data_IF_186212391010
#
_entry.id   IF_186212391010
#
_cell.length_a   1.000
_cell.length_b   1.000
_cell.length_c   1.000
_cell.angle_alpha   90.00
_cell.angle_beta   90.00
_cell.angle_gamma   90.00
#
_symmetry.space_group_name_H-M   'P 1'
#
loop_
_entity.id
_entity.type
_entity.pdbx_description
1 polymer ?
#
# COMPACT_ATOMS: atom_id res chain seq x y z
N UNK A 1 14.32 -6.31 -26.02
CA UNK A 1 13.10 -6.59 -25.17
C UNK A 1 12.27 -5.75 -25.42
N UNK A 2 11.44 -5.68 -26.69
CA UNK A 2 10.29 -4.84 -26.28
C UNK A 2 9.58 -4.88 -25.01
N UNK A 3 9.70 -3.85 -24.01
CA UNK A 3 9.15 -3.79 -23.28
C UNK A 3 7.96 -3.28 -22.84
N UNK A 4 7.18 -2.78 -23.80
CA UNK A 4 5.96 -1.68 -23.26
C UNK A 4 4.82 -3.21 -23.81
N UNK A 5 4.47 -4.22 -22.15
CA UNK A 5 3.41 -4.99 -21.83
C UNK A 5 1.95 -4.20 -21.83
N UNK A 6 0.76 -4.46 -22.98
CA UNK A 6 0.21 -3.40 -22.70
C UNK A 6 -0.80 -3.87 -21.89
N UNK A 7 -0.92 -3.59 -20.48
CA UNK A 7 -2.04 -3.93 -19.61
C UNK A 7 -3.24 -3.21 -19.86
N UNK A 8 -4.39 -4.27 -19.37
CA UNK A 8 -5.02 -3.94 -19.86
C UNK A 8 -6.47 -3.74 -18.50
N UNK A 9 -6.16 -4.86 -17.86
CA UNK A 9 -6.25 -4.69 -16.38
C UNK A 9 -5.75 -4.73 -15.18
N UNK A 10 -5.87 -4.13 -13.95
CA UNK A 10 -5.69 -4.28 -12.64
C UNK A 10 -6.27 -4.34 -11.03
N UNK A 11 -5.70 -4.97 -10.45
CA UNK A 11 -5.98 -5.30 -9.13
C UNK A 11 -5.20 -5.10 -8.23
N UNK A 12 -5.66 -4.52 -7.52
CA UNK A 12 -5.15 -4.22 -6.31
C UNK A 12 -5.62 -4.75 -4.90
N UNK A 13 -4.71 -5.42 -4.19
CA UNK A 13 -5.02 -6.32 -3.39
C UNK A 13 -4.34 -5.99 -1.86
N UNK A 14 -4.85 -6.06 -0.44
CA UNK A 14 -4.12 -5.41 0.47
C UNK A 14 -4.96 -4.74 1.57
N UNK A 15 -4.39 -3.52 2.47
CA UNK A 15 -4.68 -3.14 3.50
C UNK A 15 -5.32 -1.57 3.07
N UNK A 16 -5.17 -0.52 4.29
CA UNK A 16 -5.55 0.87 4.48
C UNK A 16 -4.62 1.68 3.51
N UNK A 17 -3.56 1.24 3.38
CA UNK A 17 -1.81 1.58 2.31
C UNK A 17 -2.57 1.64 0.95
N UNK A 18 -3.08 0.03 0.50
CA UNK A 18 -4.05 0.20 -0.81
C UNK A 18 -5.09 0.81 -1.14
N UNK A 19 -5.92 0.94 0.05
CA UNK A 19 -7.13 1.29 -0.30
C UNK A 19 -6.68 2.57 -0.31
N UNK A 20 -6.10 3.83 -0.24
CA UNK A 20 -5.57 5.01 -0.39
C UNK A 20 -5.92 6.09 0.64
N UNK A 21 -5.73 4.99 2.59
CA UNK A 21 -5.90 6.06 3.56
C UNK A 21 -5.24 7.45 2.97
N UNK A 22 -6.13 8.68 4.03
CA UNK A 22 -5.52 10.08 3.64
C UNK A 22 -5.05 10.44 2.39
N UNK A 23 -5.78 10.45 1.16
CA UNK A 23 -5.97 10.96 0.00
C UNK A 23 -7.47 11.16 0.13
N UNK A 24 -7.96 11.54 0.92
CA UNK A 24 -9.08 12.01 1.11
C UNK A 24 -9.82 12.91 0.03
N UNK A 25 -10.67 13.02 -0.41
CA UNK A 25 -11.17 13.87 -1.89
C UNK A 25 -12.70 14.33 -1.24
N UNK A 26 -13.12 15.14 -2.20
CA UNK A 26 -13.99 16.26 -1.46
C UNK A 26 -15.60 15.23 -1.30
N UNK A 27 -15.93 14.34 -1.73
CA UNK A 27 -16.75 13.62 -2.25
C UNK A 27 -16.58 12.67 -0.50
N UNK A 28 -15.69 12.71 0.09
CA UNK A 28 -15.34 11.75 0.76
C UNK A 28 -14.78 10.35 0.34
N UNK A 29 -14.21 9.55 -1.03
CA UNK A 29 -13.77 8.67 -1.08
C UNK A 29 -12.16 8.82 -0.56
N UNK A 30 -11.67 7.68 -0.87
CA UNK A 30 -10.18 7.87 -0.66
C UNK A 30 -9.52 7.40 -1.92
N UNK A 31 -8.63 8.20 -2.76
CA UNK A 31 -8.22 7.93 -3.69
C UNK A 31 -6.64 7.20 -3.79
N UNK A 32 -6.15 7.44 -3.48
CA UNK A 32 -4.74 6.70 -2.97
C UNK A 32 -3.84 6.37 -4.29
N UNK A 33 -2.58 5.61 -4.06
CA UNK A 33 -1.70 5.45 -5.25
C UNK A 33 -2.23 4.54 -6.03
N UNK A 34 -3.11 2.87 -5.39
CA UNK A 34 -3.52 2.23 -6.65
C UNK A 34 -4.45 2.69 -7.65
N UNK A 35 -5.31 4.02 -7.06
CA UNK A 35 -6.36 4.85 -7.95
C UNK A 35 -5.30 5.49 -9.22
N UNK A 36 -4.76 6.58 -8.73
CA UNK A 36 -3.29 6.85 -9.43
C UNK A 36 -2.89 6.41 -10.64
N UNK A 37 -2.26 4.97 -10.18
CA UNK A 37 -1.64 4.46 -11.03
C UNK A 37 -2.89 3.75 -11.98
N UNK A 38 -4.09 3.22 -11.85
CA UNK A 38 -5.38 2.92 -12.42
C UNK A 38 -5.28 3.81 -13.85
N UNK A 39 -5.62 4.99 -13.24
CA UNK A 39 -6.31 6.42 -14.31
C UNK A 39 -4.51 6.42 -15.14
N UNK A 40 -3.34 6.14 -14.60
CA UNK A 40 -3.10 6.42 -15.44
C UNK A 40 -2.32 5.06 -16.78
N UNK A 41 -3.00 4.21 -16.24
CA UNK A 41 -2.54 3.16 -17.15
C UNK A 41 -4.40 3.53 -18.18
N UNK A 42 -5.27 3.67 -17.21
CA UNK A 42 -6.98 3.91 -18.46
C UNK A 42 -6.23 5.05 -19.65
N UNK A 43 -5.13 6.16 -18.95
CA UNK A 43 -4.86 7.05 -20.02
C UNK A 43 -4.47 6.67 -21.35
N UNK A 44 -3.86 5.17 -20.96
CA UNK A 44 -2.75 4.69 -22.28
C UNK A 44 -4.09 3.15 -23.09
N UNK A 45 -5.01 2.77 -22.25
CA UNK A 45 -5.29 1.69 -23.03
C UNK A 45 -6.83 1.97 -22.71
N UNK A 46 -7.68 2.13 -23.84
CA UNK A 46 -9.06 1.98 -24.15
C UNK A 46 -9.65 0.48 -23.24
N UNK A 47 -10.62 0.98 -22.91
CA UNK A 47 -11.43 -0.17 -22.07
C UNK A 47 -10.95 -0.70 -20.81
N UNK A 48 -9.43 -0.20 -20.36
CA UNK A 48 -9.01 -0.54 -19.44
C UNK A 48 -9.70 -1.00 -17.86
N UNK A 49 -9.59 -2.38 -17.34
CA UNK A 49 -10.28 -2.62 -16.24
C UNK A 49 -10.01 -2.63 -14.56
N UNK A 50 -10.54 -2.00 -14.06
CA UNK A 50 -9.61 -1.57 -12.74
C UNK A 50 -10.95 -2.68 -11.20
N UNK A 51 -9.98 -3.22 -10.58
CA UNK A 51 -10.80 -3.32 -9.31
C UNK A 51 -9.74 -3.23 -7.70
N UNK A 52 -10.40 -2.39 -6.68
CA UNK A 52 -9.24 -2.34 -5.66
C UNK A 52 -10.17 -2.87 -4.60
N UNK A 53 -9.74 -3.96 -3.83
CA UNK A 53 -10.30 -4.78 -2.96
C UNK A 53 -9.47 -4.35 -1.84
N UNK A 54 -8.48 -3.20 -1.27
CA UNK A 54 -7.86 -3.37 -0.38
C UNK A 54 -8.93 -2.66 0.67
N UNK A 55 -9.10 -3.29 1.91
CA UNK A 55 -9.46 -2.71 2.76
C UNK A 55 -8.63 -2.30 4.32
N UNK A 56 -8.58 -1.20 5.07
CA UNK A 56 -8.03 -1.01 6.19
C UNK A 56 -7.73 -1.31 7.30
N UNK A 57 -7.14 -1.45 7.47
CA UNK A 57 -6.82 -2.59 8.60
C UNK A 57 -6.79 -4.09 9.42
N UNK A 58 -6.42 -4.49 7.33
CA UNK A 58 -6.54 -5.96 7.36
C UNK A 58 -5.21 -6.42 7.71
N UNK A 59 -5.48 -7.14 8.55
CA UNK A 59 -4.30 -8.38 8.97
C UNK A 59 -3.71 -9.03 7.56
N UNK A 60 -2.97 -9.63 7.49
CA UNK A 60 -1.95 -10.70 6.11
C UNK A 60 -3.59 -12.15 6.38
N UNK A 61 -3.97 -12.67 7.19
CA UNK A 61 -5.17 -13.52 7.03
C UNK A 61 -5.93 -13.05 6.53
N UNK A 62 -6.57 -12.44 7.12
CA UNK A 62 -8.01 -10.99 6.20
C UNK A 62 -7.53 -11.01 4.81
N UNK A 63 -6.70 -10.64 4.66
CA UNK A 63 -6.09 -10.26 2.64
C UNK A 63 -6.34 -11.78 1.85
N UNK A 64 -5.74 -12.86 2.77
CA UNK A 64 -5.95 -14.13 2.08
C UNK A 64 -7.62 -14.57 1.97
N UNK A 65 -7.76 -14.71 2.98
CA UNK A 65 -9.39 -15.48 3.61
C UNK A 65 -10.61 -14.64 2.73
N UNK A 66 -10.54 -13.25 2.32
CA UNK A 66 -11.54 -12.46 1.57
C UNK A 66 -11.12 -11.78 0.45
N UNK A 67 -9.83 -11.59 0.44
CA UNK A 67 -9.36 -11.08 -1.08
C UNK A 67 -8.42 -11.50 -2.12
N UNK A 68 -7.88 -12.62 -1.43
CA UNK A 68 -7.05 -13.60 -2.49
C UNK A 68 -7.51 -14.85 -3.79
N UNK A 69 -8.91 -15.05 -2.90
CA UNK A 69 -9.31 -15.89 -4.17
C UNK A 69 -10.29 -15.05 -5.01
N UNK A 70 -10.48 -14.04 -4.95
CA UNK A 70 -11.24 -12.59 -5.12
C UNK A 70 -10.58 -12.57 -6.76
N UNK A 71 -9.24 -11.76 -5.96
CA UNK A 71 -8.64 -11.46 -7.00
C UNK A 71 -8.23 -12.41 -8.27
N UNK A 72 -7.91 -13.45 -7.41
CA UNK A 72 -7.44 -15.09 -8.41
C UNK A 72 -8.30 -14.83 -9.36
N UNK A 73 -9.77 -15.06 -9.29
CA UNK A 73 -11.01 -15.30 -9.88
C UNK A 73 -10.62 -14.16 -11.32
N UNK A 74 -10.85 -13.45 -10.66
CA UNK A 74 -10.61 -11.95 -11.98
C UNK A 74 -9.39 -12.08 -13.27
N UNK A 75 -8.70 -12.65 -12.70
CA UNK A 75 -7.24 -12.96 -13.88
C UNK A 75 -7.26 -11.34 -14.40
N UNK A 76 -6.51 -10.84 -13.75
CA UNK A 76 -6.05 -9.55 -14.43
C UNK A 76 -4.84 -9.61 -14.95
N UNK A 77 -4.71 -8.31 -15.56
CA UNK A 77 -3.11 -8.72 -15.98
C UNK A 77 -2.04 -8.47 -14.79
N UNK A 78 -2.26 -7.05 -14.39
CA UNK A 78 -1.40 -6.84 -13.42
C UNK A 78 -2.01 -7.00 -11.56
N UNK A 79 -1.51 -7.61 -10.69
CA UNK A 79 -2.21 -7.51 -8.88
C UNK A 79 -0.99 -7.51 -8.29
N UNK A 80 -1.13 -6.33 -7.34
CA UNK A 80 -0.32 -5.92 -6.67
C UNK A 80 -0.74 -6.54 -4.99
N UNK A 81 0.12 -6.96 -4.52
CA UNK A 81 -0.27 -7.42 -3.15
C UNK A 81 0.63 -6.70 -1.62
N UNK A 82 -0.29 -6.38 -1.45
CA UNK A 82 0.28 -5.29 -0.04
C UNK A 82 -0.14 -6.12 1.70
N UNK A 83 1.09 -6.45 2.29
CA UNK A 83 -0.01 -6.99 3.28
C UNK A 83 0.92 -7.72 4.37
N UNK A 84 0.55 -7.90 5.69
CA UNK A 84 1.66 -8.78 6.59
C UNK A 84 2.49 -7.18 7.36
N UNK A 85 2.84 -6.37 6.86
CA UNK A 85 3.47 -4.85 7.79
C UNK A 85 2.51 -5.03 9.17
N UNK A 86 0.78 -4.55 8.88
CA UNK A 86 0.24 -4.81 9.95
C UNK A 86 0.16 -5.67 11.15
N UNK A 87 0.80 -6.62 10.58
CA UNK A 87 1.37 -8.12 11.60
C UNK A 87 1.80 -7.81 12.55
N UNK A 88 2.98 -7.52 11.95
CA UNK A 88 4.59 -6.80 12.44
C UNK A 88 4.68 -6.03 13.52
N UNK A 89 3.42 -5.04 13.29
CA UNK A 89 2.96 -3.69 14.48
C UNK A 89 2.40 -4.27 15.58
N UNK A 90 1.95 -5.75 16.01
CA UNK A 90 1.55 -5.85 16.87
C UNK A 90 2.19 -6.14 17.75
N UNK A 91 2.43 -6.48 19.19
CA UNK A 91 2.93 -7.10 20.27
C UNK A 91 3.44 -8.65 19.64
N UNK A 92 2.22 -9.36 20.02
CA UNK A 92 1.86 -10.56 19.50
C UNK A 92 1.91 -11.54 18.42
N UNK A 93 3.03 -10.99 17.13
CA UNK A 93 3.02 -10.76 16.13
C UNK A 93 3.98 -12.42 15.81
N UNK A 94 3.43 -13.61 14.99
CA UNK A 94 3.98 -14.67 14.59
C UNK A 94 4.17 -14.44 13.63
N UNK A 95 5.16 -14.64 13.54
CA UNK A 95 6.75 -14.45 11.89
C UNK A 95 6.52 -15.61 10.95
N UNK A 96 6.52 -16.34 11.80
CA UNK A 96 6.34 -17.80 10.82
C UNK A 96 5.06 -18.15 10.20
N UNK A 97 3.76 -17.73 11.05
CA UNK A 97 2.52 -17.36 10.31
C UNK A 97 2.23 -16.29 9.43
N UNK A 98 2.66 -15.34 9.76
CA UNK A 98 2.81 -14.40 8.43
C UNK A 98 3.42 -14.51 7.10
N UNK A 99 4.93 -14.90 7.31
CA UNK A 99 5.44 -15.62 5.92
C UNK A 99 4.49 -17.02 5.27
N UNK A 100 3.90 -17.62 5.84
CA UNK A 100 3.03 -18.19 5.23
C UNK A 100 1.63 -17.89 4.52
N UNK A 101 1.08 -17.32 5.34
CA UNK A 101 -0.43 -16.56 4.20
C UNK A 101 0.54 -16.19 3.63
N UNK A 102 1.69 -14.89 3.32
CA UNK A 102 2.26 -14.24 2.41
C UNK A 102 2.23 -15.01 1.32
N UNK A 103 3.31 -16.37 1.28
CA UNK A 103 3.16 -17.54 0.74
C UNK A 103 2.05 -17.99 -0.05
N UNK A 104 1.27 -18.24 0.67
CA UNK A 104 -0.24 -18.71 0.00
C UNK A 104 -0.73 -17.89 -1.04
N UNK A 105 -0.45 -16.71 -0.18
CA UNK A 105 -1.03 -15.21 -1.37
C UNK A 105 -0.24 -15.39 -2.46
N UNK A 106 1.15 -15.47 -2.63
CA UNK A 106 1.83 -15.10 -3.66
C UNK A 106 1.34 -16.45 -4.66
N UNK A 107 1.15 -17.60 -4.17
CA UNK A 107 1.24 -18.73 -4.68
C UNK A 107 -0.27 -18.75 -5.74
N UNK A 108 -0.94 -18.23 -5.07
CA UNK A 108 -2.56 -18.44 -5.65
C UNK A 108 -2.19 -17.14 -6.56
N UNK A 109 -1.97 -16.05 -6.32
CA UNK A 109 -2.19 -14.80 -7.41
C UNK A 109 -1.27 -14.79 -8.40
N UNK A 110 0.26 -15.57 -8.53
CA UNK A 110 1.14 -15.74 -9.43
C UNK A 110 0.79 -15.98 -10.83
N UNK A 111 -0.08 -17.46 -10.65
CA UNK A 111 -0.47 -17.96 -11.69
C UNK A 111 -1.40 -17.57 -12.36
N UNK A 112 -2.45 -16.69 -11.80
CA UNK A 112 -3.60 -15.70 -12.24
C UNK A 112 -3.64 -14.42 -12.58
N UNK A 113 -2.14 -14.01 -12.78
CA UNK A 113 -1.96 -13.09 -13.36
C UNK A 113 -1.01 -12.65 -14.46
N UNK A 114 -0.85 -11.81 -15.21
CA UNK A 114 0.26 -11.40 -15.67
C UNK A 114 1.65 -11.40 -15.08
N UNK A 115 1.56 -10.57 -14.46
CA UNK A 115 2.21 -9.40 -13.42
C UNK A 115 2.29 -9.33 -12.25
N UNK A 116 2.35 -10.01 -11.19
CA UNK A 116 2.42 -10.03 -9.54
C UNK A 116 3.57 -8.77 -9.42
N UNK A 117 2.95 -7.88 -8.50
CA UNK A 117 3.96 -6.87 -7.82
C UNK A 117 3.70 -7.15 -6.01
N UNK A 118 4.83 -7.20 -5.49
CA UNK A 118 4.63 -6.91 -4.65
C UNK A 118 6.24 -6.11 -4.01
N UNK A 119 5.48 -5.31 -2.58
CA UNK A 119 6.04 -4.05 -2.22
C UNK A 119 6.95 -4.37 -1.02
N UNK A 120 8.06 -3.67 -0.63
CA UNK A 120 8.62 -3.43 0.46
C UNK A 120 8.27 -1.71 0.71
N UNK A 121 6.99 -1.85 1.63
CA UNK A 121 6.22 -1.06 1.90
C UNK A 121 7.37 0.65 2.91
N UNK A 122 6.71 1.59 2.70
CA UNK A 122 7.48 2.64 3.04
C UNK A 122 7.60 2.75 5.12
N UNK A 123 8.14 3.49 5.51
CA UNK A 123 8.24 3.54 6.69
C UNK A 123 8.57 4.75 6.93
N UNK A 124 7.68 5.53 7.82
CA UNK A 124 8.14 6.98 8.50
C UNK A 124 9.21 6.74 9.65
N UNK A 125 10.05 7.42 9.32
CA UNK A 125 11.17 7.82 10.46
C UNK A 125 10.68 8.02 11.73
N UNK A 126 11.29 7.23 12.05
CA UNK A 126 10.93 7.73 13.87
C UNK A 126 11.04 6.30 14.77
N UNK A 127 11.23 6.99 16.12
CA UNK A 127 12.19 5.87 17.34
C UNK A 127 11.00 4.67 17.46
N UNK A 128 9.28 4.83 16.81
CA UNK A 128 8.40 3.59 16.77
C UNK A 128 8.85 2.69 16.05
N UNK A 129 8.95 2.99 14.66
CA UNK A 129 9.61 2.49 13.81
C UNK A 129 10.51 1.45 14.05
N UNK A 130 11.81 2.02 14.79
CA UNK A 130 12.96 1.60 15.04
C UNK A 130 12.72 0.19 15.70
N UNK A 131 11.64 0.46 16.84
CA UNK A 131 11.18 -0.91 17.43
C UNK A 131 10.54 -1.95 17.02
N UNK A 132 10.07 -1.93 14.97
CA UNK A 132 9.53 -3.30 14.56
C UNK A 132 10.08 -3.44 13.37
N UNK A 133 11.18 -2.74 13.72
CA UNK A 133 12.34 -2.96 12.31
C UNK A 133 12.75 -3.97 12.12
N UNK A 134 13.35 -4.72 13.08
CA UNK A 134 13.66 -6.17 12.86
C UNK A 134 13.09 -6.98 11.98
N UNK A 135 11.39 -7.17 12.46
CA UNK A 135 10.27 -7.75 11.97
C UNK A 135 9.96 -7.41 10.45
N UNK A 136 9.92 -5.71 9.51
CA UNK A 136 9.77 -5.75 8.82
C UNK A 136 11.07 -5.94 7.95
N UNK A 137 12.47 -5.91 8.46
CA UNK A 137 13.64 -6.48 7.36
C UNK A 137 12.92 -7.93 7.34
N UNK A 138 12.77 -8.74 8.38
CA UNK A 138 12.34 -10.22 7.95
C UNK A 138 11.32 -10.17 6.78
N UNK A 139 10.00 -9.46 6.75
CA UNK A 139 9.22 -9.82 6.15
C UNK A 139 9.63 -9.35 4.44
N UNK A 140 10.20 -8.29 4.90
CA UNK A 140 10.79 -7.62 3.29
C UNK A 140 11.91 -8.24 2.41
N UNK A 141 13.07 -9.10 3.11
CA UNK A 141 13.24 -10.47 2.79
C UNK A 141 13.19 -11.60 2.20
N UNK A 142 11.92 -11.73 2.80
CA UNK A 142 11.19 -12.65 2.52
C UNK A 142 10.02 -12.34 1.64
N UNK A 143 9.60 -11.08 1.15
CA UNK A 143 9.33 -10.87 0.04
C UNK A 143 9.86 -10.63 -1.25
N UNK A 144 11.23 -10.37 -0.90
CA UNK A 144 12.10 -10.39 -2.26
C UNK A 144 12.73 -12.23 -2.61
N UNK A 145 12.67 -13.03 -1.33
CA UNK A 145 13.04 -14.42 -2.16
C UNK A 145 11.55 -14.89 -2.49
N UNK A 146 9.91 -14.43 -1.98
CA UNK A 146 9.06 -14.83 -2.64
C UNK A 146 8.76 -14.24 -4.70
N UNK A 147 9.31 -13.08 -4.58
CA UNK A 147 9.44 -12.19 -5.80
C UNK A 147 10.63 -12.82 -6.60
N UNK A 148 11.60 -13.76 -5.99
CA UNK A 148 12.85 -14.34 -7.01
C UNK A 148 12.08 -15.90 -7.91
N UNK A 149 11.56 -16.43 -6.33
CA UNK A 149 10.65 -17.67 -6.55
C UNK A 149 9.77 -17.73 -7.54
N UNK A 150 8.85 -16.98 -7.19
CA UNK A 150 7.44 -16.76 -8.50
C UNK A 150 7.54 -16.11 -9.37
N UNK A 151 8.58 -14.98 -9.97
CA UNK A 151 9.20 -14.14 -11.15
C UNK A 151 7.75 -12.65 -10.60
N UNK A 152 7.26 -12.51 -9.59
CA UNK A 152 7.12 -11.11 -8.66
C UNK A 152 7.89 -10.32 -9.50
N UNK A 153 7.89 -8.77 -9.29
CA UNK A 153 8.39 -7.47 -9.13
C UNK A 153 8.24 -7.29 -8.03
N UNK A 154 9.24 -6.55 -7.78
CA UNK A 154 9.15 -5.73 -5.74
C UNK A 154 9.67 -4.35 -6.17
N UNK A 155 8.40 -3.51 -5.32
CA UNK A 155 8.82 -2.06 -5.47
C UNK A 155 9.70 -1.84 -4.25
N UNK A 156 10.58 -1.08 -4.04
CA UNK A 156 11.51 -1.11 -3.09
C UNK A 156 10.91 0.45 -3.00
N UNK A 157 9.76 0.91 -1.66
CA UNK A 157 9.58 1.86 -0.98
C UNK A 157 9.89 2.35 0.18
N UNK A 158 10.55 1.30 0.62
CA UNK A 158 10.99 1.17 2.20
C UNK A 158 12.68 1.89 2.09
N UNK A 159 13.52 1.34 0.65
CA UNK A 159 14.81 2.01 0.89
C UNK A 159 14.80 3.76 -0.12
N UNK A 160 13.87 4.21 -0.09
CA UNK A 160 13.58 5.15 -0.89
C UNK A 160 13.39 6.53 0.60
N UNK A 161 14.49 7.19 1.00
CA UNK A 161 14.76 8.09 1.79
C UNK A 161 13.64 8.96 2.17
N UNK A 162 13.27 9.37 0.86
CA UNK A 162 11.85 10.81 0.71
C UNK A 162 10.56 9.96 1.04
N UNK A 163 10.56 9.08 1.00
CA UNK A 163 9.09 8.42 1.70
C UNK A 163 9.60 8.26 3.35
N UNK A 164 10.50 8.34 4.07
CA UNK A 164 10.79 7.96 5.12
C UNK A 164 10.26 9.82 5.82
N UNK A 165 10.56 10.71 4.88
CA UNK A 165 10.07 12.15 5.55
C UNK A 165 8.66 12.34 6.14
N UNK A 166 8.83 12.75 7.05
CA UNK A 166 7.40 13.14 8.04
C UNK A 166 6.23 13.99 7.24
N UNK A 167 6.66 14.64 6.34
CA UNK A 167 6.16 15.65 5.29
C UNK A 167 5.02 14.55 3.91
N UNK A 168 5.54 13.51 3.84
CA UNK A 168 5.32 12.22 2.88
C UNK A 168 3.65 11.64 3.87
N UNK A 169 3.80 11.46 5.19
CA UNK A 169 2.77 11.02 6.25
C UNK A 169 1.65 12.35 6.66
N UNK A 170 0.40 12.02 6.78
CA UNK A 170 -0.87 12.39 7.23
C UNK A 170 -0.26 12.76 8.70
N UNK A 171 -1.53 13.43 9.44
CA UNK A 171 -1.41 14.12 10.62
C UNK A 171 -1.75 12.50 11.62
N UNK A 172 -1.84 11.84 11.34
CA UNK A 172 -2.21 9.86 11.76
C UNK A 172 -1.03 9.44 11.55
N UNK A 173 0.10 10.23 10.89
CA UNK A 173 1.43 9.33 11.65
C UNK A 173 1.91 7.75 10.87
N UNK A 174 0.89 7.60 10.10
CA UNK A 174 0.86 6.19 9.68
C UNK A 174 -0.15 6.22 7.98
N UNK A 175 -0.45 7.18 7.82
CA UNK A 175 -0.76 6.79 6.17
C UNK A 175 -0.07 7.85 5.43
N UNK A 176 -0.19 7.74 4.22
CA UNK A 176 0.76 8.99 3.06
C UNK A 176 -0.35 9.63 2.96
N UNK A 177 0.01 10.86 2.56
CA UNK A 177 -0.41 12.30 1.81
C UNK A 177 -0.61 11.88 0.29
N UNK A 178 -1.72 12.49 0.02
CA UNK A 178 -1.45 12.75 -1.50
C UNK A 178 -0.42 12.58 -1.85
N UNK A 179 0.52 13.59 -1.66
CA UNK A 179 2.12 13.46 -2.38
C UNK A 179 2.78 12.17 -2.09
N UNK A 180 2.87 11.35 -1.06
CA UNK A 180 3.32 10.31 -0.87
C UNK A 180 2.63 9.04 -1.63
N UNK A 181 1.60 8.85 -2.04
CA UNK A 181 0.40 7.84 -2.80
C UNK A 181 0.82 8.50 -4.46
N UNK A 182 1.21 9.72 -4.43
CA UNK A 182 1.87 10.05 -6.13
C UNK A 182 3.27 9.61 -6.03
N UNK A 183 3.96 9.08 -5.37
CA UNK A 183 5.44 8.95 -5.65
C UNK A 183 5.33 7.12 -5.43
N UNK A 184 4.53 6.67 -4.86
CA UNK A 184 4.08 5.23 -4.60
C UNK A 184 3.19 4.81 -6.26
N UNK A 185 2.20 5.36 -6.55
CA UNK A 185 2.44 5.45 -8.21
C UNK A 185 3.00 5.43 -9.01
N UNK A 186 4.07 6.56 -9.21
CA UNK A 186 4.82 6.86 -9.87
C UNK A 186 6.40 5.46 -9.81
N UNK A 187 6.82 5.46 -8.54
CA UNK A 187 7.25 3.73 -8.52
C UNK A 187 6.69 2.49 -8.67
N UNK A 188 5.81 2.48 -8.46
CA UNK A 188 5.15 1.16 -9.31
C UNK A 188 5.08 1.24 -11.00
N UNK A 189 4.50 2.49 -11.20
CA UNK A 189 4.61 2.58 -13.00
C UNK A 189 6.56 2.31 -13.35
N UNK A 190 6.99 2.98 -13.37
CA UNK A 190 8.23 2.39 -13.20
C UNK A 190 9.06 1.21 -13.13
N UNK A 191 8.24 0.30 -11.91
CA UNK A 191 8.93 -0.92 -11.78
C UNK A 191 7.92 -1.93 -12.74
N UNK A 192 6.74 -1.61 -13.32
CA UNK A 192 6.23 -2.38 -14.42
C UNK A 192 6.92 -1.97 -15.83
N UNK A 193 7.92 -1.23 -15.86
CA UNK A 193 8.86 -0.96 -17.14
C UNK A 193 8.22 -0.03 -17.79
N UNK A 194 7.35 1.40 -17.78
CA UNK A 194 6.97 2.35 -18.02
C UNK A 194 8.17 3.55 -17.86
N UNK A 195 7.81 4.34 -18.92
CA UNK A 195 8.84 5.21 -18.96
C UNK A 195 8.40 6.67 -17.53
N UNK A 196 9.86 6.93 -17.21
CA UNK A 196 9.08 7.68 -16.19
C UNK A 196 8.70 9.00 -16.26
N UNK A 197 7.79 9.41 -15.65
CA UNK A 197 7.17 10.64 -15.57
C UNK A 197 7.72 11.48 -14.58
N UNK A 198 8.35 10.89 -13.62
CA UNK A 198 9.24 11.90 -12.52
C UNK A 198 10.32 11.13 -11.85
N UNK A 199 11.30 11.78 -11.41
CA UNK A 199 11.95 11.73 -10.08
C UNK A 199 11.09 11.52 -8.66
N UNK A 200 10.34 10.08 -8.57
CA UNK A 200 9.68 9.94 -7.07
C UNK A 200 10.67 9.42 -5.97
N UNK A 201 11.81 9.43 -6.09
CA UNK A 201 12.96 9.70 -5.38
C UNK A 201 13.49 10.82 -4.84
N UNK A 202 13.47 11.59 -6.08
CA UNK A 202 13.52 12.82 -5.66
C UNK A 202 13.36 13.67 -3.85
N UNK A 203 14.71 14.48 -3.50
CA UNK A 203 14.73 14.61 -1.61
C UNK A 203 13.79 16.08 -1.96
N UNK A 204 12.79 16.11 -0.51
CA UNK A 204 12.27 17.08 -0.85
C UNK A 204 13.00 18.78 -0.38
N UNK A 205 12.84 19.54 -1.15
CA UNK A 205 13.33 20.97 -0.46
C UNK A 205 13.78 20.79 0.95
N UNK A 206 14.68 21.41 1.81
CA UNK A 206 15.44 21.64 2.95
C UNK A 206 13.92 22.90 3.31
N UNK A 207 13.18 21.86 4.36
CA UNK A 207 12.15 23.27 4.90
C UNK A 207 12.66 23.81 6.29
N UNK A 208 11.79 25.00 6.87
CA UNK A 208 12.33 25.28 8.39
C UNK A 208 11.81 24.48 9.37
N UNK A 209 12.14 23.35 10.42
CA UNK A 209 11.83 22.83 11.08
C UNK A 209 11.01 24.03 12.40
N UNK A 210 9.99 23.06 12.83
CA UNK A 210 8.92 23.64 13.49
C UNK A 210 10.00 23.84 14.39
N UNK A 211 9.61 24.94 15.36
CA UNK A 211 10.27 25.13 17.34
C UNK A 211 9.49 23.85 18.11
N UNK A 212 10.12 23.70 19.23
CA UNK A 212 9.75 22.29 19.75
C UNK A 212 8.71 22.85 20.41
N UNK A 213 8.62 23.63 20.93
CA UNK A 213 6.65 24.27 21.25
C UNK A 213 5.68 23.63 20.33
N UNK A 214 5.75 24.15 19.13
CA UNK A 214 5.05 23.53 18.15
C UNK A 214 4.59 22.11 17.88
N UNK A 215 5.77 21.37 18.36
CA UNK A 215 5.84 20.42 17.55
C UNK A 215 5.61 19.33 19.10
N UNK A 216 5.56 20.18 20.33
CA UNK A 216 4.82 19.14 21.66
C UNK A 216 3.32 19.14 21.53
N UNK A 217 2.82 20.35 21.09
CA UNK A 217 1.21 20.57 20.87
C UNK A 217 0.52 19.47 19.92
N UNK A 218 1.89 19.50 18.73
CA UNK A 218 1.47 18.47 17.97
C UNK A 218 1.14 16.99 18.51
N UNK A 219 2.45 16.51 19.44
CA UNK A 219 2.47 15.50 19.97
C UNK A 219 1.05 15.31 20.48
N UNK A 220 0.69 15.68 21.36
CA UNK A 220 -0.18 15.39 22.51
C UNK A 220 -1.94 15.38 21.66
N UNK A 221 -2.01 16.73 20.44
CA UNK A 221 -3.24 16.19 19.67
C UNK A 221 -3.62 14.94 18.49
N UNK A 222 -1.98 14.52 18.54
CA UNK A 222 -2.00 13.59 17.95
C UNK A 222 -2.29 12.14 18.53
N UNK A 223 -1.77 12.09 19.92
CA UNK A 223 -1.82 11.08 20.79
C UNK A 223 -3.58 10.91 20.81
N UNK A 224 -4.24 11.74 21.29
CA UNK A 224 -5.75 11.67 21.65
C UNK A 224 -6.75 11.67 20.64
N UNK A 225 -6.36 12.01 19.51
CA UNK A 225 -7.45 11.98 18.41
C UNK A 225 -7.29 10.78 17.49
N UNK A 226 -5.52 10.24 17.24
CA UNK A 226 -5.11 9.32 16.61
C UNK A 226 -5.11 7.98 17.23
N UNK A 227 -3.61 8.25 18.36
CA UNK A 227 -3.14 7.07 18.48
C UNK A 227 -4.10 6.15 19.69
N UNK A 228 -5.05 6.84 21.11
CA UNK A 228 -5.54 6.10 21.53
C UNK A 228 -7.04 5.64 21.27
N UNK A 229 -7.58 6.51 20.16
CA UNK A 229 -8.72 5.13 19.41
C UNK A 229 -7.94 4.37 18.63
N UNK A 230 -6.83 4.53 18.34
CA UNK A 230 -6.32 2.82 17.43
C UNK A 230 -6.20 1.63 18.20
N UNK A 231 -5.46 2.37 19.78
CA UNK A 231 -4.79 1.38 21.12
C UNK A 231 -6.21 1.02 21.07
N UNK A 232 -7.11 1.53 21.99
CA UNK A 232 -8.65 1.18 22.04
C UNK A 232 -9.01 -0.03 21.17
N UNK A 233 -9.41 -0.01 19.67
CA UNK A 233 -9.32 -0.98 18.78
C UNK A 233 -8.60 -1.85 18.74
N UNK A 234 -7.33 -1.92 19.22
CA UNK A 234 -6.61 -3.02 19.46
C UNK A 234 -6.30 -3.94 20.31
N UNK A 235 -7.11 -3.68 21.26
CA UNK A 235 -7.48 -3.90 22.37
C UNK A 235 -8.87 -4.95 22.74
N UNK A 236 -9.29 -4.37 21.94
CA UNK A 236 -11.10 -4.63 21.88
C UNK A 236 -11.09 -6.08 20.58
N UNK A 237 -10.17 -6.03 19.69
CA UNK A 237 -9.81 -6.70 18.68
C UNK A 237 -11.07 -5.93 17.63
N UNK A 238 -11.41 -5.13 17.49
CA UNK A 238 -12.12 -4.14 16.36
C UNK A 238 -11.08 -3.61 15.44
N UNK A 239 -11.58 -3.71 14.19
CA UNK A 239 -10.88 -2.88 12.82
C UNK A 239 -11.74 -1.76 13.23
N UNK A 240 -10.85 -0.28 12.22
CA UNK A 240 -11.65 0.35 11.61
C UNK A 240 -11.87 0.14 10.06
N UNK A 241 -11.54 -1.18 9.73
CA UNK A 241 -12.40 -2.07 8.46
C UNK A 241 -13.90 -2.74 8.27
N UNK A 242 -14.07 -3.67 9.86
CA UNK A 242 -14.90 -4.40 10.54
C UNK A 242 -16.38 -3.94 9.86
N UNK A 243 -16.79 -4.76 8.35
CA UNK A 243 -18.25 -4.80 7.68
C UNK A 243 -18.03 -3.35 6.70
N UNK A 244 -16.66 -2.98 6.51
CA UNK A 244 -16.51 -2.17 4.93
C UNK A 244 -16.52 -3.10 4.02
N UNK A 245 -16.92 -3.00 2.87
CA UNK A 245 -16.51 -3.17 1.70
C UNK A 245 -15.51 -2.91 1.27
N UNK A 246 -14.57 -3.34 0.17
CA UNK A 246 -14.00 -2.59 -0.76
C UNK A 246 -14.22 -2.03 -2.05
N UNK A 247 -13.67 -0.56 -1.69
CA UNK A 247 -14.21 0.36 -2.36
C UNK A 247 -14.86 -0.08 -4.34
N UNK A 248 -13.76 -0.58 -4.64
CA UNK A 248 -13.99 -1.20 -5.81
C UNK A 248 -14.01 -2.64 -6.28
N UNK A 249 -15.08 -3.49 -5.52
CA UNK A 249 -14.97 -4.92 -5.89
C UNK A 249 -14.78 -5.69 -7.13
N UNK A 250 -15.53 -5.11 -7.75
CA UNK A 250 -15.36 -5.95 -9.03
C UNK A 250 -14.36 -5.39 -10.25
N UNK A 251 -13.78 -6.01 -11.36
CA UNK A 251 -12.76 -5.33 -12.36
C UNK A 251 -13.82 -5.48 -13.68
N UNK A 252 -13.83 -3.93 -12.95
CA UNK A 252 -15.22 -3.12 -14.23
C UNK A 252 -13.78 -1.95 -14.97
N UNK A 253 -14.56 -1.90 -16.53
CA UNK A 253 -14.09 -0.50 -16.77
C UNK A 253 -13.95 0.71 -16.13
N UNK A 254 -12.63 1.21 -16.08
CA UNK A 254 -12.09 2.68 -15.05
C UNK A 254 -12.75 3.55 -16.11
N UNK A 255 -13.84 4.37 -15.10
CA UNK A 255 -14.42 5.78 -15.72
C UNK A 255 -13.21 6.60 -14.36
N UNK A 256 -13.34 7.67 -15.89
CA UNK A 256 -12.30 8.86 -14.81
C UNK A 256 -12.79 9.48 -14.04
N UNK A 257 -13.33 9.98 -12.69
CA UNK A 257 -14.11 10.45 -12.14
C UNK A 257 -14.23 11.69 -12.42
N UNK A 258 -13.30 12.31 -13.31
CA UNK A 258 -13.76 14.02 -13.92
C UNK A 258 -13.81 14.13 -15.56
N UNK A 259 -14.36 12.63 -15.61
CA UNK A 259 -15.24 13.09 -17.03
C UNK A 259 -16.36 12.99 -17.15
#
# INVERSE_FOLDING_TARGET
MEMNANYTSFVAVGDSFTEGMSDLQPDGSYRGWADLLAGRMAARTEGFRYANLAVRGKLIGQIVDEQVDVAASMRADVVTLVGGLNDTLRPRCDMGRVRGLLEEAVGKLTPSCRQLVLMRSPGRNGPVMERFRPRMEELFGYVDELAARHGALVVDLYGADVLGDQRMWDVDRLHLTAEGHRRVAEAVWQTLGHDAEEDWRALLPSAVRPGWAARRVGDLRFARQYLGPWIGRRLTGRSSGDGRPAKRPELLPYVDPRS
#
